data_IF_043981958563
#
_entry.id   IF_043981958563
#
_cell.length_a   1.000
_cell.length_b   1.000
_cell.length_c   1.000
_cell.angle_alpha   90.00
_cell.angle_beta   90.00
_cell.angle_gamma   90.00
#
_symmetry.space_group_name_H-M   'P 1'
#
loop_
_entity.id
_entity.type
_entity.pdbx_description
1 polymer ?
#
# COMPACT_ATOMS: atom_id res chain seq x y z
N UNK A 1 9.66 -47.01 9.61
CA UNK A 1 9.93 -46.03 10.42
C UNK A 1 10.51 -44.32 10.29
N UNK A 2 9.06 -43.56 10.62
CA UNK A 2 8.89 -42.25 10.03
C UNK A 2 9.22 -41.27 10.94
N UNK A 3 10.47 -40.52 11.33
CA UNK A 3 10.95 -40.09 12.30
C UNK A 3 9.92 -38.10 12.09
N UNK A 4 9.00 -37.47 12.64
CA UNK A 4 8.51 -36.34 12.58
C UNK A 4 9.63 -35.39 13.16
N UNK A 5 9.26 -34.54 12.06
CA UNK A 5 10.40 -33.47 12.08
C UNK A 5 10.38 -32.65 13.56
N UNK A 6 11.01 -32.44 14.87
CA UNK A 6 10.41 -32.52 15.94
C UNK A 6 10.39 -30.53 16.17
N UNK A 7 9.07 -30.05 16.67
CA UNK A 7 9.06 -28.58 16.79
C UNK A 7 10.19 -27.98 17.51
N UNK A 8 10.61 -27.12 16.62
CA UNK A 8 11.50 -26.15 16.96
C UNK A 8 10.60 -25.38 18.34
N UNK A 9 11.27 -25.58 19.40
CA UNK A 9 11.13 -24.80 20.74
C UNK A 9 11.97 -23.54 20.18
N UNK A 10 10.53 -22.66 19.61
CA UNK A 10 10.82 -21.28 19.97
C UNK A 10 10.73 -20.64 21.52
N UNK A 11 11.77 -20.85 22.28
CA UNK A 11 11.74 -20.65 23.59
C UNK A 11 10.97 -19.45 23.78
N UNK A 12 9.64 -19.56 24.48
CA UNK A 12 8.49 -18.60 25.11
C UNK A 12 9.52 -18.69 26.31
N UNK A 13 10.37 -17.52 26.81
CA UNK A 13 10.35 -17.27 28.21
C UNK A 13 9.32 -16.51 28.72
N UNK A 14 9.04 -17.69 29.51
CA UNK A 14 7.89 -17.05 30.48
C UNK A 14 8.04 -15.98 31.23
N UNK A 15 7.14 -14.87 31.22
CA UNK A 15 7.32 -13.78 31.97
C UNK A 15 7.04 -12.41 31.26
N UNK A 16 7.30 -12.24 30.24
CA UNK A 16 7.04 -11.24 28.95
C UNK A 16 5.59 -11.65 28.21
N UNK A 17 4.62 -10.60 27.74
CA UNK A 17 3.52 -11.11 27.09
C UNK A 17 3.94 -10.70 25.43
N UNK A 18 3.44 -11.46 24.97
CA UNK A 18 3.78 -11.80 22.80
C UNK A 18 3.78 -10.49 22.29
N UNK A 19 5.20 -9.59 21.60
CA UNK A 19 4.49 -8.19 21.20
C UNK A 19 5.07 -8.73 19.59
N UNK A 20 3.96 -8.33 18.88
CA UNK A 20 3.78 -8.63 17.26
C UNK A 20 3.76 -7.51 16.51
N UNK A 21 4.38 -6.88 15.26
CA UNK A 21 4.40 -6.92 14.08
C UNK A 21 3.26 -7.56 13.16
N UNK A 22 2.20 -6.17 12.45
CA UNK A 22 1.48 -6.57 12.11
C UNK A 22 1.77 -5.75 10.54
N UNK A 23 2.43 -6.42 9.36
CA UNK A 23 3.02 -5.56 8.03
C UNK A 23 2.83 -6.41 6.70
N UNK A 24 1.61 -6.48 6.63
CA UNK A 24 1.41 -7.26 5.40
C UNK A 24 1.43 -6.28 4.47
N UNK A 25 1.24 -6.68 2.86
CA UNK A 25 1.23 -5.82 1.21
C UNK A 25 -0.01 -5.84 1.38
N UNK A 26 -0.24 -5.75 0.05
CA UNK A 26 -2.11 -6.01 -0.58
C UNK A 26 -1.69 -7.04 -1.24
N UNK A 27 -2.93 -7.84 -0.57
CA UNK A 27 -3.63 -8.82 -1.56
C UNK A 27 -4.37 -8.96 -2.98
N UNK A 28 -3.65 -8.68 -3.99
CA UNK A 28 -4.08 -8.40 -5.54
C UNK A 28 -5.36 -9.30 -5.68
N UNK A 29 -6.44 -8.14 -5.47
CA UNK A 29 -8.00 -7.99 -6.17
C UNK A 29 -9.03 -8.56 -5.25
N UNK A 30 -7.52 -8.91 -4.35
CA UNK A 30 -9.29 -9.50 -2.70
C UNK A 30 -9.14 -8.58 -1.70
N UNK A 31 -8.36 -8.38 -0.81
CA UNK A 31 -8.28 -7.83 0.12
C UNK A 31 -7.54 -6.24 0.02
N UNK A 32 -8.17 -5.00 0.47
CA UNK A 32 -6.70 -3.61 0.76
C UNK A 32 -5.64 -4.51 1.87
N UNK A 33 -4.92 -3.60 2.09
CA UNK A 33 -3.72 -3.91 3.25
C UNK A 33 -4.57 -3.84 4.00
N UNK A 34 -5.56 -2.66 4.41
CA UNK A 34 -6.31 -2.02 5.49
C UNK A 34 -7.45 -3.23 6.16
N UNK A 35 -8.25 -3.93 4.55
CA UNK A 35 -8.24 -5.14 5.96
C UNK A 35 -7.56 -6.36 6.29
N UNK A 36 -6.70 -6.68 5.34
CA UNK A 36 -5.28 -7.39 5.50
C UNK A 36 -5.08 -7.32 7.13
N UNK A 37 -4.48 -6.07 7.22
CA UNK A 37 -3.86 -5.61 8.96
C UNK A 37 -5.58 -6.32 10.03
N UNK A 38 -6.78 -5.42 9.58
CA UNK A 38 -8.01 -5.76 10.49
C UNK A 38 -7.70 -7.30 10.80
N UNK A 39 -7.77 -8.13 9.89
CA UNK A 39 -8.46 -9.30 9.84
C UNK A 39 -7.17 -10.12 10.88
N UNK A 40 -5.97 -9.97 10.12
CA UNK A 40 -4.46 -10.40 11.15
C UNK A 40 -4.99 -9.94 12.34
N UNK A 41 -5.46 -8.87 13.20
CA UNK A 41 -5.47 -8.28 14.18
C UNK A 41 -6.28 -9.15 15.00
N UNK A 42 -7.86 -9.00 14.55
CA UNK A 42 -8.54 -9.72 15.10
C UNK A 42 -8.31 -11.38 15.21
N UNK A 43 -7.76 -12.00 14.01
CA UNK A 43 -6.87 -13.41 14.53
C UNK A 43 -5.98 -13.37 15.60
N UNK A 44 -5.25 -12.62 15.55
CA UNK A 44 -4.49 -12.69 16.75
C UNK A 44 -4.62 -12.64 18.08
N UNK A 45 -6.08 -11.28 18.55
CA UNK A 45 -6.42 -11.46 19.42
C UNK A 45 -7.64 -12.53 20.01
N UNK A 46 -8.54 -13.53 19.50
CA UNK A 46 -9.25 -14.36 19.31
C UNK A 46 -8.24 -15.65 20.13
N UNK A 47 -6.77 -15.39 19.50
CA UNK A 47 -5.95 -16.32 19.76
C UNK A 47 -5.71 -16.55 21.39
N UNK A 48 -5.03 -17.59 22.00
CA UNK A 48 -4.96 -17.94 23.21
C UNK A 48 -3.07 -17.46 23.74
N UNK A 49 -3.06 -16.07 23.28
CA UNK A 49 -1.50 -15.52 23.42
C UNK A 49 -2.24 -14.44 24.34
N UNK A 50 -1.05 -14.76 25.44
CA UNK A 50 -1.04 -13.04 26.13
C UNK A 50 -0.35 -11.94 24.75
N UNK A 51 -0.85 -11.28 24.30
CA UNK A 51 -0.45 -10.20 23.91
C UNK A 51 -0.25 -8.98 24.50
N UNK A 52 1.21 -8.54 24.82
CA UNK A 52 1.79 -7.25 25.51
C UNK A 52 1.64 -6.11 24.42
N UNK A 53 2.05 -6.75 23.21
CA UNK A 53 1.25 -5.33 21.72
C UNK A 53 1.42 -5.56 20.94
N UNK A 54 0.50 -5.01 19.79
CA UNK A 54 0.31 -5.10 18.69
C UNK A 54 0.75 -4.01 18.04
N UNK A 55 1.79 -3.95 17.15
CA UNK A 55 1.86 -2.95 16.11
C UNK A 55 1.66 -2.94 14.53
N UNK A 56 1.04 -2.35 14.36
CA UNK A 56 0.52 -2.15 12.88
C UNK A 56 1.63 -1.15 11.67
N UNK A 57 1.87 -1.97 10.88
CA UNK A 57 2.94 -0.91 9.68
C UNK A 57 1.88 -0.83 8.27
N UNK A 58 1.54 -0.22 7.89
CA UNK A 58 1.13 0.02 6.53
C UNK A 58 2.20 -0.35 5.68
N UNK A 59 2.81 -1.35 4.68
CA UNK A 59 3.73 -1.13 3.62
C UNK A 59 3.15 -1.57 2.28
N UNK A 60 4.14 -0.78 1.79
CA UNK A 60 3.77 -0.54 -0.01
C UNK A 60 4.96 -0.75 -0.57
N UNK A 61 4.89 -1.40 -1.90
CA UNK A 61 6.44 -1.43 -2.70
C UNK A 61 6.18 -0.21 -3.74
N UNK A 62 5.84 0.88 -3.58
CA UNK A 62 5.28 1.73 -4.34
C UNK A 62 4.10 1.90 -5.41
N UNK A 63 3.27 0.99 -5.50
CA UNK A 63 2.26 0.69 -6.24
C UNK A 63 0.86 0.94 -6.08
N UNK A 64 0.30 0.38 -6.54
CA UNK A 64 -1.38 0.77 -5.57
C UNK A 64 -1.61 1.08 -4.21
N UNK A 65 -1.89 1.92 -3.77
CA UNK A 65 -2.33 1.88 -2.20
C UNK A 65 -0.65 2.84 -1.36
N UNK A 66 0.28 3.26 -2.52
CA UNK A 66 1.46 3.76 -1.56
C UNK A 66 1.01 5.25 -0.97
N UNK A 67 -0.29 5.78 -1.60
CA UNK A 67 -0.45 7.07 -1.04
C UNK A 67 -0.59 6.90 0.23
N UNK A 68 -1.63 5.83 0.58
CA UNK A 68 -2.48 5.35 1.61
C UNK A 68 -1.20 4.87 2.63
N UNK A 69 -0.52 4.01 2.46
CA UNK A 69 0.84 3.89 3.48
C UNK A 69 1.28 5.30 3.59
N UNK A 70 1.35 6.13 3.66
CA UNK A 70 1.31 7.46 4.62
C UNK A 70 0.35 7.69 5.83
N UNK A 71 -0.90 7.50 5.66
CA UNK A 71 -1.80 7.21 6.64
C UNK A 71 -2.11 8.48 6.89
N UNK A 72 -2.00 8.72 8.36
CA UNK A 72 -2.08 10.00 9.45
C UNK A 72 -0.74 10.52 9.60
N UNK A 73 0.04 10.63 8.68
CA UNK A 73 1.64 11.09 9.16
C UNK A 73 1.19 13.03 8.39
N UNK A 74 -0.35 13.18 8.82
CA UNK A 74 -0.57 14.42 8.22
C UNK A 74 -0.19 14.77 6.22
N UNK A 75 -0.60 15.82 5.90
CA UNK A 75 -0.62 15.97 4.48
C UNK A 75 -1.85 16.81 3.46
N UNK A 76 -1.96 17.66 2.94
CA UNK A 76 -3.18 18.06 1.86
C UNK A 76 -3.22 16.93 0.56
N UNK A 77 -4.37 16.73 0.32
CA UNK A 77 -4.75 15.79 -0.85
C UNK A 77 -4.79 16.58 -2.03
N UNK A 78 -4.74 16.43 -3.11
CA UNK A 78 -5.26 16.81 -4.13
C UNK A 78 -5.64 16.28 -5.39
N UNK A 79 -6.80 16.04 -5.90
CA UNK A 79 -6.99 15.34 -7.26
C UNK A 79 -6.72 15.94 -8.15
N UNK A 80 -5.95 15.23 -9.20
CA UNK A 80 -5.54 16.42 -10.62
C UNK A 80 -6.85 15.55 -11.60
N UNK A 81 -6.61 16.19 -12.64
CA UNK A 81 -7.15 15.24 -13.88
C UNK A 81 -5.87 15.55 -14.89
N UNK A 82 -5.65 13.90 -15.06
CA UNK A 82 -4.32 13.63 -16.05
C UNK A 82 -4.88 12.87 -17.11
N UNK A 83 -3.54 12.58 -17.95
CA UNK A 83 -3.59 11.40 -18.94
C UNK A 83 -3.52 10.07 -18.97
N UNK A 84 -4.70 8.79 -18.53
CA UNK A 84 -4.15 7.77 -18.08
C UNK A 84 -3.88 6.56 -19.11
N UNK A 85 -3.37 5.76 -18.78
CA UNK A 85 -2.45 5.00 -19.96
C UNK A 85 -2.87 4.56 -21.61
N UNK A 86 -4.45 4.65 -21.22
CA UNK A 86 -4.89 4.23 -22.34
C UNK A 86 -5.45 5.36 -23.79
N UNK A 87 -5.10 6.90 -23.02
CA UNK A 87 -5.00 8.14 -23.72
C UNK A 87 -6.45 8.52 -23.59
N UNK A 88 -6.84 8.30 -22.51
CA UNK A 88 -8.42 8.44 -22.00
C UNK A 88 -8.05 9.88 -20.03
N UNK A 89 -8.63 10.63 -19.86
CA UNK A 89 -8.90 10.94 -18.48
C UNK A 89 -8.66 10.39 -17.68
N UNK A 90 -8.04 10.33 -16.73
CA UNK A 90 -8.11 9.91 -15.42
C UNK A 90 -8.00 10.62 -13.91
N UNK A 91 -8.76 10.46 -12.87
CA UNK A 91 -8.18 11.41 -11.72
C UNK A 91 -7.04 10.91 -10.35
N UNK A 92 -6.12 11.51 -10.21
CA UNK A 92 -4.71 10.74 -10.06
C UNK A 92 -4.78 11.75 -8.72
N UNK A 93 -4.67 11.47 -7.55
CA UNK A 93 -4.22 11.88 -6.66
C UNK A 93 -2.80 12.24 -5.89
N UNK A 94 -2.31 13.74 -5.45
CA UNK A 94 -1.37 13.68 -4.85
C UNK A 94 -1.46 14.18 -3.46
N UNK A 95 -0.26 13.73 -3.08
CA UNK A 95 -0.41 13.98 -1.42
C UNK A 95 0.79 15.05 -0.98
N UNK A 96 0.79 16.22 -0.35
CA UNK A 96 1.64 17.03 -0.08
C UNK A 96 2.04 16.69 1.48
N UNK A 97 3.53 16.65 1.79
CA UNK A 97 4.05 16.31 3.07
C UNK A 97 5.04 17.19 3.33
N UNK A 98 5.04 18.73 3.89
CA UNK A 98 5.66 20.11 3.84
C UNK A 98 6.24 20.59 2.67
N UNK A 99 6.82 20.46 2.23
CA UNK A 99 7.78 20.76 0.64
C UNK A 99 7.42 19.61 0.10
N UNK A 100 7.26 18.46 0.04
CA UNK A 100 7.17 16.95 -0.62
C UNK A 100 6.15 16.84 -1.30
N UNK A 101 6.18 16.30 -2.46
CA UNK A 101 4.63 15.77 -2.97
C UNK A 101 5.01 14.43 -3.20
N UNK A 102 3.97 13.74 -2.67
CA UNK A 102 3.92 12.07 -3.29
C UNK A 102 2.78 11.52 -4.20
N UNK A 103 3.58 11.22 -5.31
CA UNK A 103 3.12 10.61 -6.43
C UNK A 103 3.15 9.13 -6.55
N UNK A 104 1.88 8.51 -6.65
CA UNK A 104 1.77 7.15 -6.57
C UNK A 104 1.65 7.11 -8.04
N UNK A 105 2.22 6.72 -9.00
CA UNK A 105 2.35 6.33 -10.41
C UNK A 105 1.04 5.36 -10.88
N UNK A 106 0.34 4.20 -9.98
CA UNK A 106 -0.51 3.41 -10.32
C UNK A 106 -1.59 4.76 -10.42
N UNK A 107 -1.84 5.73 -9.92
CA UNK A 107 -2.99 6.55 -10.49
C UNK A 107 -3.02 7.10 -11.39
N UNK A 108 -1.85 7.55 -12.28
CA UNK A 108 -2.24 8.08 -13.42
C UNK A 108 -2.11 6.94 -14.57
N UNK A 109 -1.18 6.01 -14.18
CA UNK A 109 -0.63 4.73 -15.22
C UNK A 109 -0.21 3.80 -15.11
N UNK A 110 -1.28 3.17 -14.42
CA UNK A 110 -1.22 2.11 -13.32
C UNK A 110 -2.09 0.92 -14.68
N UNK A 111 -1.80 -0.65 -14.74
CA UNK A 111 -2.68 -1.42 -15.76
C UNK A 111 -4.13 -1.57 -14.85
N UNK A 112 -4.28 -1.17 -13.55
CA UNK A 112 -5.68 -1.48 -13.22
C UNK A 112 -6.51 -0.16 -14.17
N UNK A 113 -5.80 0.63 -14.37
CA UNK A 113 -7.11 1.60 -14.61
C UNK A 113 -7.50 1.54 -16.78
N UNK A 114 -7.00 0.26 -16.91
CA UNK A 114 -7.33 -0.46 -18.18
C UNK A 114 -7.83 -1.79 -18.72
N UNK A 115 -8.90 -1.57 -18.57
CA UNK A 115 -9.73 -2.78 -19.08
C UNK A 115 -9.07 -3.75 -19.73
N UNK A 116 -8.82 -5.19 -19.16
CA UNK A 116 -8.46 -6.12 -19.28
C UNK A 116 -8.28 -6.54 -21.42
N UNK A 117 -9.41 -6.10 -22.04
CA UNK A 117 -9.91 -6.20 -23.42
C UNK A 117 -8.72 -5.18 -24.26
N UNK A 118 -8.73 -3.64 -23.47
CA UNK A 118 -7.62 -2.53 -24.14
C UNK A 118 -6.67 -2.38 -23.84
N UNK A 119 -5.89 -3.49 -23.18
CA UNK A 119 -4.76 -3.42 -23.14
C UNK A 119 -3.92 -3.68 -23.97
N UNK A 120 -3.15 -2.81 -24.49
CA UNK A 120 -1.94 -2.35 -25.51
C UNK A 120 -0.54 -1.72 -24.88
N UNK A 121 -0.01 -2.92 -24.72
CA UNK A 121 1.43 -1.87 -23.93
C UNK A 121 2.38 -1.30 -25.10
N UNK A 122 1.83 -1.74 -26.37
CA UNK A 122 2.97 -0.10 -27.36
C UNK A 122 2.11 1.27 -27.37
N UNK A 123 0.73 0.70 -27.26
CA UNK A 123 0.25 2.29 -26.87
C UNK A 123 -0.08 2.37 -25.78
N UNK A 124 0.24 2.16 -24.26
CA UNK A 124 0.29 2.47 -23.43
C UNK A 124 0.70 3.40 -23.06
N UNK A 125 0.36 4.66 -22.61
CA UNK A 125 1.64 5.79 -22.02
C UNK A 125 1.71 6.41 -20.41
N UNK A 126 2.94 6.71 -19.95
CA UNK A 126 2.78 6.91 -18.69
C UNK A 126 2.78 8.63 -18.68
N UNK A 127 2.16 9.90 -19.73
CA UNK A 127 2.25 10.80 -19.09
C UNK A 127 1.85 11.23 -18.76
N UNK A 128 0.36 10.73 -17.50
CA UNK A 128 -0.51 10.71 -16.58
C UNK A 128 0.49 11.09 -14.88
N UNK A 129 1.28 10.76 -15.07
CA UNK A 129 2.51 10.80 -14.23
C UNK A 129 3.64 11.49 -13.64
N UNK A 130 3.91 12.01 -15.52
CA UNK A 130 4.48 13.24 -15.88
C UNK A 130 4.20 14.34 -15.50
N UNK A 131 2.60 14.64 -15.91
CA UNK A 131 1.40 15.41 -15.72
C UNK A 131 1.45 15.98 -14.19
N UNK A 132 1.31 14.89 -13.23
CA UNK A 132 1.33 14.53 -11.88
C UNK A 132 2.66 15.42 -11.41
N UNK A 133 3.48 15.28 -11.65
CA UNK A 133 5.10 15.81 -11.20
C UNK A 133 4.94 17.11 -11.68
N UNK A 134 4.45 17.49 -12.57
CA UNK A 134 4.89 18.91 -13.36
C UNK A 134 3.48 19.85 -12.41
N UNK A 135 2.09 19.25 -12.17
CA UNK A 135 1.29 19.54 -10.88
C UNK A 135 1.95 19.68 -9.86
N UNK A 136 2.85 18.93 -9.35
CA UNK A 136 3.21 19.06 -7.81
C UNK A 136 4.63 20.15 -8.13
N UNK A 137 5.15 20.41 -9.15
CA UNK A 137 6.07 21.30 -9.20
C UNK A 137 5.36 23.04 -8.87
N UNK A 138 4.35 23.24 -9.87
CA UNK A 138 3.93 24.52 -9.94
C UNK A 138 3.43 24.61 -8.72
N UNK A 139 3.07 23.98 -7.86
CA UNK A 139 2.38 24.12 -5.86
C UNK A 139 4.01 23.90 -5.39
N UNK A 140 5.30 24.08 -5.85
CA UNK A 140 6.06 24.29 -5.19
C UNK A 140 6.72 23.26 -4.38
N UNK A 141 6.28 22.31 -4.75
CA UNK A 141 6.81 20.67 -4.58
C UNK A 141 8.71 20.99 -4.98
N UNK A 142 9.43 19.98 -3.79
CA UNK A 142 11.17 20.44 -3.68
C UNK A 142 11.51 18.87 -3.85
#
# INVERSE_FOLDING_TARGET
>A
MSSTPEDADLGVRAGRGLRVLVAPDKFRGTLTQREATAAMVAGLERGDHSLESVVEISLSDGGEGFLESFGDRGGARETCVVTGPAGVSVRADLLYISSTAVVESALASGLCLVPEGARDALAATSRGTGELIVAARRRGAR
#
